data_IF_030135388099
#
_entry.id   IF_030135388099
#
_cell.length_a   1.000
_cell.length_b   1.000
_cell.length_c   1.000
_cell.angle_alpha   90.00
_cell.angle_beta   90.00
_cell.angle_gamma   90.00
#
_symmetry.space_group_name_H-M   'P 1'
#
loop_
_entity.id
_entity.type
_entity.pdbx_description
1 polymer ?
#
# COMPACT_ATOMS: atom_id res chain seq x y z
N UNK A 1 13.96 11.53 -4.76
CA UNK A 1 13.92 12.80 -4.45
C UNK A 1 14.70 13.60 -4.16
N UNK A 2 15.01 14.64 -4.87
CA UNK A 2 16.15 15.73 -4.99
C UNK A 2 16.16 16.90 -4.41
N UNK A 3 16.93 17.07 -3.51
CA UNK A 3 16.56 18.64 -2.33
C UNK A 3 18.14 19.25 -2.65
N UNK A 4 17.76 20.50 -3.12
CA UNK A 4 18.69 21.65 -3.03
C UNK A 4 19.10 22.55 -1.62
N UNK A 5 20.35 22.29 -0.98
CA UNK A 5 20.36 22.81 0.51
C UNK A 5 22.10 23.38 -0.04
N UNK A 6 22.20 25.20 0.63
CA UNK A 6 23.19 25.90 0.66
C UNK A 6 23.84 25.01 2.56
N UNK A 7 24.98 24.93 1.98
CA UNK A 7 26.18 24.63 3.50
C UNK A 7 27.39 24.86 3.21
N UNK A 8 27.76 26.49 4.14
CA UNK A 8 28.47 26.67 4.16
C UNK A 8 29.37 27.14 3.00
N UNK A 9 28.51 28.22 1.99
CA UNK A 9 27.88 28.49 0.96
C UNK A 9 28.59 27.52 -0.34
N UNK A 10 28.18 26.08 -0.23
CA UNK A 10 28.30 25.52 -1.48
C UNK A 10 27.13 24.67 -1.44
N UNK A 11 26.49 24.90 -2.48
CA UNK A 11 25.19 24.42 -3.12
C UNK A 11 25.39 23.04 -3.68
N UNK A 12 24.36 22.42 -2.59
CA UNK A 12 24.19 20.95 -2.82
C UNK A 12 23.15 20.13 -3.24
N UNK A 13 23.13 19.08 -3.91
CA UNK A 13 21.87 18.36 -4.48
C UNK A 13 22.54 17.13 -3.44
N UNK A 14 21.22 16.86 -2.89
CA UNK A 14 20.86 15.56 -2.21
C UNK A 14 20.06 14.66 -2.52
N UNK A 15 20.22 13.76 -2.44
CA UNK A 15 19.22 12.60 -2.89
C UNK A 15 18.86 11.89 -2.06
N UNK A 16 17.59 12.04 -1.60
CA UNK A 16 17.06 11.03 -0.45
C UNK A 16 16.18 10.02 -0.35
N UNK A 17 17.05 9.40 0.54
CA UNK A 17 17.30 7.57 0.48
C UNK A 17 15.89 7.30 1.42
N UNK A 18 15.65 8.13 2.17
CA UNK A 18 14.59 7.47 3.30
C UNK A 18 14.62 8.32 4.84
N UNK A 19 13.19 8.37 5.47
CA UNK A 19 12.87 8.75 6.32
C UNK A 19 12.97 7.80 7.63
N UNK A 20 13.75 8.43 8.86
CA UNK A 20 13.52 7.57 9.99
C UNK A 20 12.72 8.57 10.91
N UNK A 21 12.21 7.15 11.66
CA UNK A 21 10.86 7.92 12.74
C UNK A 21 10.52 7.68 14.46
N UNK A 22 11.55 8.02 15.01
CA UNK A 22 11.59 7.91 16.52
C UNK A 22 11.31 9.07 17.80
N UNK A 23 10.40 8.43 18.55
CA UNK A 23 10.19 9.58 19.88
C UNK A 23 10.39 10.71 19.67
N UNK A 24 9.46 11.93 18.74
CA UNK A 24 9.55 13.21 17.51
C UNK A 24 10.65 12.95 16.69
N UNK A 25 11.74 12.55 16.91
CA UNK A 25 12.15 12.88 15.66
C UNK A 25 12.02 12.56 14.70
N UNK A 26 12.32 13.31 13.46
CA UNK A 26 12.27 12.94 12.22
C UNK A 26 14.13 13.03 11.32
N UNK A 27 14.63 12.21 10.91
CA UNK A 27 15.82 11.62 10.66
C UNK A 27 16.08 11.49 9.11
N UNK A 28 15.97 12.67 8.15
CA UNK A 28 16.56 12.00 6.91
C UNK A 28 17.55 11.58 6.49
N UNK A 29 17.73 10.70 6.01
CA UNK A 29 19.00 10.72 5.49
C UNK A 29 19.29 10.52 3.38
N UNK A 30 20.33 11.45 3.48
CA UNK A 30 20.53 11.70 2.05
C UNK A 30 21.68 11.53 1.37
N UNK A 31 22.17 11.36 0.42
CA UNK A 31 23.23 11.10 -0.40
C UNK A 31 24.05 12.20 -1.35
N UNK A 32 24.64 12.97 -1.22
CA UNK A 32 25.59 13.82 -2.53
C UNK A 32 24.96 13.26 -4.35
N UNK A 33 24.78 13.87 -5.04
CA UNK A 33 24.34 13.80 -6.64
C UNK A 33 25.73 12.35 -7.03
N UNK A 34 26.61 12.63 -6.52
CA UNK A 34 27.98 11.33 -6.82
C UNK A 34 27.36 10.41 -5.27
N UNK A 35 27.28 10.58 -4.51
CA UNK A 35 26.77 8.70 -3.91
C UNK A 35 28.06 8.93 -2.74
N UNK A 36 29.12 10.20 -2.74
CA UNK A 36 30.17 9.96 -1.90
C UNK A 36 29.96 10.60 -0.76
N UNK A 37 29.20 11.07 -0.43
CA UNK A 37 28.66 11.72 1.26
C UNK A 37 27.32 11.47 1.40
N UNK A 38 27.26 10.96 2.72
CA UNK A 38 25.87 11.03 3.28
C UNK A 38 25.52 12.21 4.33
N UNK A 39 24.77 12.51 4.32
CA UNK A 39 23.59 13.44 5.02
C UNK A 39 22.81 12.95 5.72
N UNK A 40 22.06 13.35 7.05
CA UNK A 40 21.70 13.35 7.77
C UNK A 40 21.05 14.61 8.64
N UNK A 41 19.56 14.85 8.24
CA UNK A 41 18.87 16.14 7.95
C UNK A 41 18.05 15.79 9.47
N UNK A 42 18.14 16.67 10.36
CA UNK A 42 16.88 16.53 11.94
C UNK A 42 15.88 17.59 11.54
N UNK A 43 15.12 16.55 12.15
CA UNK A 43 13.91 17.43 12.46
C UNK A 43 13.34 16.96 14.01
N UNK A 44 12.19 17.46 14.47
CA UNK A 44 11.54 17.52 15.81
C UNK A 44 10.12 18.01 15.68
N UNK A 45 9.41 16.83 15.69
CA UNK A 45 7.78 17.32 15.71
C UNK A 45 7.11 18.30 14.68
N UNK A 46 8.27 17.48 13.05
CA UNK A 46 8.16 18.18 12.13
C UNK A 46 8.40 19.18 11.87
N UNK A 47 9.69 20.29 12.76
CA UNK A 47 10.07 21.40 12.72
C UNK A 47 11.51 21.03 11.88
N UNK A 48 11.97 21.66 11.14
CA UNK A 48 13.90 21.24 10.94
C UNK A 48 14.33 22.07 11.68
N UNK A 49 15.32 20.96 12.08
CA UNK A 49 16.75 21.57 12.84
C UNK A 49 18.00 22.16 12.57
N UNK A 50 18.33 21.07 11.89
CA UNK A 50 20.01 20.92 11.41
C UNK A 50 20.10 20.19 10.45
N UNK A 51 20.95 20.12 9.56
CA UNK A 51 21.26 19.14 9.28
C UNK A 51 23.20 18.75 9.35
N UNK A 52 24.29 17.48 8.92
CA UNK A 52 25.32 17.02 9.12
C UNK A 52 25.44 15.56 8.39
N UNK A 53 26.41 16.31 7.30
CA UNK A 53 27.92 15.25 6.71
C UNK A 53 28.03 14.20 7.86
N UNK A 54 28.19 13.01 7.58
CA UNK A 54 28.27 11.94 8.67
C UNK A 54 29.13 10.59 8.20
N UNK A 55 30.33 10.81 8.62
CA UNK A 55 31.04 9.80 8.12
C UNK A 55 31.12 8.01 9.15
N UNK A 56 30.68 8.64 10.28
CA UNK A 56 30.62 7.56 11.36
C UNK A 56 29.97 7.67 12.78
N UNK A 57 29.05 6.47 12.44
CA UNK A 57 28.07 6.67 13.79
C UNK A 57 28.38 6.25 14.87
N UNK A 58 28.41 6.53 15.89
CA UNK A 58 28.69 6.08 17.48
C UNK A 58 28.11 4.91 17.64
N UNK A 59 28.40 4.11 18.25
CA UNK A 59 27.11 2.82 18.82
C UNK A 59 26.39 3.20 19.80
N UNK A 60 26.52 4.26 21.06
CA UNK A 60 26.02 4.73 22.04
C UNK A 60 25.09 5.97 21.99
N UNK A 61 25.49 6.59 20.38
CA UNK A 61 24.45 7.64 20.21
C UNK A 61 22.95 7.73 19.84
N UNK A 62 22.43 8.97 20.35
CA UNK A 62 20.81 8.66 19.81
C UNK A 62 20.40 9.01 18.48
N UNK A 63 21.64 9.14 17.21
CA UNK A 63 21.66 8.38 15.90
C UNK A 63 21.07 7.78 15.81
N UNK A 64 22.09 6.43 16.36
CA UNK A 64 22.30 5.25 16.31
C UNK A 64 21.03 4.15 16.69
N UNK A 65 20.80 4.81 17.75
CA UNK A 65 18.72 4.59 18.37
C UNK A 65 18.09 4.65 17.42
N UNK A 66 17.74 5.82 16.75
CA UNK A 66 17.40 6.52 15.76
C UNK A 66 16.97 5.59 14.45
N UNK A 67 18.43 5.02 14.15
CA UNK A 67 18.96 4.53 12.78
C UNK A 67 18.63 2.93 12.73
N UNK A 68 18.41 2.57 14.06
CA UNK A 68 18.21 0.99 14.65
C UNK A 68 16.85 0.82 14.93
N UNK A 69 16.16 1.38 16.31
CA UNK A 69 14.95 1.40 16.43
C UNK A 69 14.00 2.15 15.84
N UNK A 70 14.09 3.09 15.21
CA UNK A 70 13.11 3.75 14.87
C UNK A 70 12.28 3.25 13.63
N UNK A 71 11.36 3.70 13.24
CA UNK A 71 10.49 3.04 11.78
C UNK A 71 11.10 3.87 9.99
N UNK A 72 11.69 2.93 9.60
CA UNK A 72 12.07 3.49 8.41
C UNK A 72 11.34 3.66 7.41
N UNK A 73 11.24 4.51 6.47
CA UNK A 73 10.19 4.83 4.90
C UNK A 73 11.61 4.67 3.96
N UNK A 74 11.23 4.30 3.50
CA UNK A 74 11.82 4.25 1.89
C UNK A 74 11.61 5.20 1.21
N UNK A 75 12.33 6.38 0.27
CA UNK A 75 12.23 7.17 -0.57
C UNK A 75 11.62 6.93 -2.01
N UNK A 76 10.42 6.77 -2.55
CA UNK A 76 9.32 8.44 -2.46
C UNK A 76 8.38 7.85 -1.70
N UNK A 77 8.15 8.77 -0.58
CA UNK A 77 6.83 8.20 0.07
C UNK A 77 6.48 9.87 0.33
N UNK A 78 5.17 10.08 -0.34
CA UNK A 78 4.49 11.50 0.18
C UNK A 78 4.28 12.01 1.53
N UNK A 79 4.77 11.34 2.58
CA UNK A 79 4.89 11.79 3.77
C UNK A 79 6.37 12.15 3.50
N UNK A 80 7.19 12.09 2.69
CA UNK A 80 8.42 12.43 3.24
C UNK A 80 8.60 13.69 2.00
N UNK A 81 7.91 14.01 1.06
CA UNK A 81 7.49 15.22 0.44
C UNK A 81 6.93 16.44 1.17
N UNK A 82 5.72 15.67 1.82
CA UNK A 82 4.98 16.67 2.91
C UNK A 82 5.96 17.22 3.96
N UNK A 83 7.06 16.40 4.41
CA UNK A 83 7.42 16.97 5.60
C UNK A 83 8.56 17.96 4.74
N UNK A 84 9.21 18.09 3.60
CA UNK A 84 9.80 18.81 3.08
C UNK A 84 8.90 19.88 2.53
N UNK A 85 8.30 19.83 2.44
CA UNK A 85 7.14 20.85 1.97
C UNK A 85 6.78 22.11 3.12
N UNK A 86 6.48 21.25 4.25
CA UNK A 86 6.27 22.07 5.30
C UNK A 86 7.43 22.88 5.81
N UNK A 87 8.82 22.24 5.54
CA UNK A 87 10.43 23.11 5.78
C UNK A 87 11.00 23.39 4.61
N UNK A 88 10.64 24.93 4.29
CA UNK A 88 11.59 25.22 3.25
C UNK A 88 13.03 25.37 3.88
N UNK A 89 13.93 24.66 3.32
CA UNK A 89 15.45 23.97 3.98
C UNK A 89 16.02 25.06 2.66
N UNK A 90 16.54 25.59 3.08
CA UNK A 90 17.19 26.57 2.63
C UNK A 90 18.76 26.63 2.54
N UNK A 91 19.17 26.16 3.86
CA UNK A 91 20.45 26.43 4.58
C UNK A 91 20.58 25.33 5.51
N UNK A 92 22.02 25.09 6.04
CA UNK A 92 22.23 24.09 6.91
C UNK A 92 22.58 24.72 8.49
N UNK A 93 21.47 25.72 9.72
CA UNK A 93 22.03 26.26 10.29
C UNK A 93 23.28 25.21 11.78
N UNK A 94 23.88 25.67 12.22
CA UNK A 94 24.99 25.19 12.96
C UNK A 94 24.36 24.94 13.88
N UNK A 95 24.71 23.77 14.91
CA UNK A 95 24.69 23.32 16.27
C UNK A 95 24.44 24.30 16.88
N UNK A 96 25.47 25.21 17.10
CA UNK A 96 24.90 26.63 18.02
C UNK A 96 23.82 26.79 17.42
N UNK A 97 23.58 27.76 16.92
CA UNK A 97 22.47 28.27 16.23
C UNK A 97 20.97 27.59 16.68
N UNK A 98 21.17 26.18 16.07
CA UNK A 98 20.22 25.20 16.30
C UNK A 98 19.74 25.54 17.88
N UNK A 99 21.08 25.07 18.71
CA UNK A 99 20.32 25.04 20.27
C UNK A 99 19.91 26.35 20.64
N UNK A 100 20.38 27.37 20.40
CA UNK A 100 19.67 29.00 20.61
C UNK A 100 18.68 28.66 20.23
N UNK A 101 17.86 28.70 19.03
CA UNK A 101 16.75 28.39 18.46
C UNK A 101 15.50 27.47 19.32
N UNK A 102 16.18 26.12 19.59
CA UNK A 102 15.83 25.27 20.58
C UNK A 102 15.58 25.43 21.71
N UNK A 103 16.12 26.33 22.64
CA UNK A 103 15.50 26.35 24.32
C UNK A 103 15.29 28.02 24.32
N UNK A 104 14.29 28.49 23.09
CA UNK A 104 13.45 29.55 22.69
C UNK A 104 12.29 29.03 22.76
N UNK A 105 12.52 27.97 21.84
CA UNK A 105 11.12 27.11 21.34
C UNK A 105 10.62 26.42 22.18
N UNK A 106 11.44 25.15 22.80
CA UNK A 106 11.07 24.32 23.62
C UNK A 106 11.27 24.69 25.40
N UNK A 107 10.35 23.68 26.03
CA UNK A 107 10.56 23.55 27.22
C UNK A 107 12.01 23.43 27.83
N UNK A 108 12.47 23.46 28.89
CA UNK A 108 14.16 23.24 29.05
C UNK A 108 14.07 21.80 29.32
N UNK A 109 13.49 21.15 29.61
CA UNK A 109 13.39 19.32 29.61
C UNK A 109 12.93 18.78 28.23
N UNK A 110 12.36 19.70 27.09
CA UNK A 110 12.42 18.74 26.26
C UNK A 110 13.24 19.40 25.03
N UNK A 111 13.74 20.96 25.78
CA UNK A 111 14.89 21.21 24.49
C UNK A 111 16.83 20.31 24.99
N UNK A 112 16.67 19.79 26.07
CA UNK A 112 17.55 18.96 26.21
C UNK A 112 16.95 17.76 25.89
N UNK A 113 15.85 16.85 25.56
CA UNK A 113 15.69 15.52 25.17
C UNK A 113 16.18 16.05 23.14
N UNK A 114 16.00 16.88 22.67
CA UNK A 114 16.29 17.60 21.47
C UNK A 114 18.00 17.25 21.12
N UNK A 115 18.66 17.98 22.78
CA UNK A 115 19.93 17.95 22.09
C UNK A 115 21.03 16.82 22.40
N UNK A 116 20.04 15.82 22.67
CA UNK A 116 20.62 14.49 22.86
C UNK A 116 21.09 13.78 21.35
N UNK A 117 20.25 14.29 20.11
CA UNK A 117 20.59 13.68 18.81
C UNK A 117 21.81 13.67 18.51
N UNK A 118 22.64 14.85 18.80
CA UNK A 118 23.87 15.36 18.60
C UNK A 118 24.95 14.71 19.04
N UNK A 119 24.99 14.10 20.11
CA UNK A 119 25.98 13.16 20.64
C UNK A 119 26.55 12.68 19.61
N UNK A 120 26.05 12.02 18.66
CA UNK A 120 27.43 11.91 17.17
C UNK A 120 28.16 12.90 16.56
N UNK A 121 28.00 13.87 16.55
CA UNK A 121 28.57 15.21 16.70
C UNK A 121 29.36 15.77 17.61
N UNK A 122 28.87 15.87 18.64
CA UNK A 122 29.41 16.27 20.20
C UNK A 122 30.56 15.25 21.04
N UNK A 123 30.89 15.77 21.59
CA UNK A 123 31.14 14.86 22.69
C UNK A 123 30.62 14.67 23.98
N UNK A 124 30.39 13.39 24.27
CA UNK A 124 29.61 13.08 24.89
C UNK A 124 29.18 13.52 26.30
N UNK A 125 30.36 13.81 27.05
CA UNK A 125 30.88 14.43 28.44
C UNK A 125 30.12 15.83 28.30
N UNK A 126 30.46 16.69 27.05
CA UNK A 126 30.06 17.86 26.71
C UNK A 126 28.19 17.91 26.89
N UNK A 127 27.77 17.21 26.17
CA UNK A 127 26.00 16.41 26.35
C UNK A 127 25.84 16.39 27.77
N UNK A 128 26.21 15.17 28.09
CA UNK A 128 26.06 15.42 29.45
C UNK A 128 26.18 16.29 30.99
N UNK A 129 27.29 16.93 30.81
CA UNK A 129 27.22 18.29 31.57
C UNK A 129 26.53 19.10 31.09
N UNK A 130 26.19 19.56 30.21
CA UNK A 130 24.90 20.29 30.29
C UNK A 130 23.13 20.12 30.42
N UNK A 131 23.13 18.79 30.42
CA UNK A 131 21.99 18.10 30.68
C UNK A 131 21.77 18.41 32.67
N UNK A 132 22.95 18.04 32.91
CA UNK A 132 23.31 18.00 34.48
C UNK A 132 23.51 19.52 35.26
N UNK A 133 23.87 20.31 34.39
CA UNK A 133 23.39 22.10 34.56
C UNK A 133 22.48 22.37 34.66
N UNK A 134 21.52 21.68 33.84
CA UNK A 134 20.20 22.75 33.81
C UNK A 134 19.36 21.89 34.63
N UNK A 135 19.67 20.80 35.17
CA UNK A 135 18.95 19.34 36.21
C UNK A 135 19.39 20.31 37.54
N UNK A 136 20.92 20.78 37.92
CA UNK A 136 21.08 21.55 38.88
C UNK A 136 20.48 22.87 38.82
N UNK A 137 20.38 23.29 38.20
CA UNK A 137 19.55 24.80 38.09
C UNK A 137 18.14 24.54 38.48
N UNK A 138 17.55 23.53 37.82
CA UNK A 138 16.08 23.35 38.21
C UNK A 138 16.32 22.97 40.13
N UNK A 139 17.23 22.30 40.69
CA UNK A 139 17.50 22.01 41.93
C UNK A 139 17.94 23.33 42.56
N UNK A 140 18.40 24.33 42.11
CA UNK A 140 18.71 25.59 42.82
C UNK A 140 17.30 26.48 42.85
N UNK A 141 16.39 26.72 41.76
CA UNK A 141 15.45 27.13 41.87
C UNK A 141 14.34 26.33 42.69
N UNK A 142 14.49 25.37 43.00
CA UNK A 142 13.42 24.64 43.60
C UNK A 142 12.18 23.58 43.07
N UNK A 143 12.84 24.03 41.65
CA UNK A 143 11.53 22.91 41.14
C UNK A 143 12.37 22.03 40.77
N UNK A 144 11.66 20.85 41.73
CA UNK A 144 11.97 19.79 42.18
C UNK A 144 11.72 18.20 41.06
N UNK A 145 10.56 18.80 40.48
CA UNK A 145 9.82 17.69 39.50
C UNK A 145 10.66 18.31 37.80
N UNK A 146 11.12 19.04 37.57
CA UNK A 146 11.46 19.48 36.34
C UNK A 146 13.23 18.23 36.36
N UNK A 147 13.70 18.86 37.80
CA UNK A 147 14.80 18.10 37.73
C UNK A 147 14.62 16.34 38.11
N UNK A 148 13.73 16.32 38.50
CA UNK A 148 13.64 15.01 38.35
C UNK A 148 13.40 14.40 37.21
N UNK A 149 12.69 15.40 36.30
CA UNK A 149 12.35 14.57 34.40
C UNK A 149 13.70 15.07 33.95
N UNK A 150 14.37 15.78 34.52
CA UNK A 150 15.88 15.43 33.48
C UNK A 150 16.60 14.55 34.12
N UNK A 151 16.42 13.92 35.15
CA UNK A 151 16.95 12.88 35.48
C UNK A 151 16.84 11.24 34.98
N UNK A 152 15.60 11.41 34.90
CA UNK A 152 14.74 10.55 33.85
C UNK A 152 15.26 10.41 32.52
N UNK A 153 15.33 11.80 32.24
CA UNK A 153 15.89 11.36 30.78
C UNK A 153 17.30 11.30 30.68
N UNK A 154 17.89 11.43 31.27
CA UNK A 154 19.53 11.45 31.74
C UNK A 154 19.81 9.90 31.30
N UNK A 155 18.79 9.27 32.07
CA UNK A 155 19.01 7.95 32.34
C UNK A 155 18.07 7.24 31.35
N UNK A 156 17.31 7.26 30.67
CA UNK A 156 16.35 6.78 29.58
C UNK A 156 17.38 6.73 28.46
N UNK A 157 18.36 8.20 28.05
CA UNK A 157 19.64 8.26 27.18
C UNK A 157 20.72 7.66 27.60
N UNK A 158 21.31 7.69 28.76
CA UNK A 158 22.48 7.49 29.53
C UNK A 158 22.48 6.54 30.30
N UNK A 159 22.01 5.38 30.20
CA UNK A 159 21.94 4.50 31.76
C UNK A 159 23.00 4.10 32.67
N UNK A 160 24.10 4.36 31.89
CA UNK A 160 25.71 4.35 32.90
C UNK A 160 25.58 5.64 33.36
N UNK A 161 24.79 6.57 33.13
CA UNK A 161 25.68 7.85 34.46
C UNK A 161 25.14 7.21 35.51
N UNK A 162 26.26 7.70 36.63
CA UNK A 162 26.36 7.24 37.67
C UNK A 162 25.77 8.35 38.78
N UNK A 163 26.12 9.43 38.01
CA UNK A 163 25.34 10.98 38.77
C UNK A 163 23.96 10.84 39.12
N UNK A 164 23.08 10.53 37.54
CA UNK A 164 22.24 10.12 37.48
C UNK A 164 20.98 9.24 38.45
N UNK A 165 22.25 8.37 38.39
CA UNK A 165 21.36 7.17 39.04
C UNK A 165 21.60 7.32 40.88
N UNK A 166 22.69 7.91 41.22
CA UNK A 166 22.68 7.97 42.34
C UNK A 166 21.97 9.27 42.80
N UNK A 167 21.16 10.20 42.13
CA UNK A 167 20.34 11.58 42.89
C UNK A 167 19.56 11.77 42.57
N UNK A 168 19.28 10.11 41.31
CA UNK A 168 17.53 9.81 41.23
C UNK A 168 16.42 9.30 42.86
N UNK A 169 18.03 8.59 43.61
CA UNK A 169 17.22 8.18 44.48
C UNK A 169 17.24 8.50 45.97
N UNK A 170 17.25 9.99 45.73
CA UNK A 170 17.18 10.80 46.65
C UNK A 170 16.26 11.36 47.54
N UNK A 171 15.84 11.26 48.41
CA UNK A 171 14.05 11.47 49.09
C UNK A 171 13.30 12.15 48.93
N UNK A 172 13.70 13.54 48.34
CA UNK A 172 13.64 14.72 47.88
C UNK A 172 12.55 14.50 46.63
N UNK A 173 12.84 12.88 46.03
CA UNK A 173 12.61 12.86 44.85
C UNK A 173 11.18 11.37 44.82
N UNK A 174 11.55 10.93 46.22
CA UNK A 174 10.49 9.66 46.52
C UNK A 174 9.16 9.87 45.72
N UNK A 175 8.37 10.98 46.32
CA UNK A 175 7.10 11.07 46.07
C UNK A 175 6.98 11.57 44.83
N UNK A 176 7.77 11.73 43.43
CA UNK A 176 7.33 11.51 42.18
C UNK A 176 7.85 10.08 41.58
N UNK A 177 8.64 9.11 42.41
CA UNK A 177 9.23 7.28 42.26
C UNK A 177 7.15 7.02 41.70
N UNK A 178 6.77 7.30 42.68
CA UNK A 178 5.34 6.76 42.80
C UNK A 178 4.57 6.64 41.95
N UNK A 179 4.35 8.54 41.42
CA UNK A 179 3.81 8.78 40.20
C UNK A 179 4.13 7.98 38.66
N UNK A 180 5.76 7.70 38.49
CA UNK A 180 6.12 7.12 37.58
C UNK A 180 6.10 5.51 37.62
N UNK A 181 5.53 5.44 38.49
CA UNK A 181 5.16 3.95 38.49
C UNK A 181 3.83 3.34 38.53
N UNK A 182 3.13 4.38 38.28
CA UNK A 182 1.65 4.86 37.88
C UNK A 182 1.29 4.60 36.32
N UNK A 183 -0.11 3.71 36.13
CA UNK A 183 -0.13 3.41 34.99
C UNK A 183 0.14 4.33 33.80
N UNK A 184 0.43 3.67 32.75
CA UNK A 184 0.92 5.12 31.56
C UNK A 184 0.23 5.89 30.92
N UNK A 185 -0.89 5.88 30.98
CA UNK A 185 -2.21 6.49 30.56
C UNK A 185 -2.43 7.76 31.66
N UNK A 186 -1.77 7.92 33.12
CA UNK A 186 -2.06 9.04 33.69
C UNK A 186 -0.66 9.47 33.89
N UNK A 187 0.24 8.82 33.49
CA UNK A 187 1.56 9.23 33.49
C UNK A 187 1.83 10.29 32.14
N UNK A 188 1.10 9.98 30.98
CA UNK A 188 0.99 10.75 29.15
C UNK A 188 0.61 12.05 30.01
N UNK A 189 -0.31 12.51 31.14
CA UNK A 189 -1.10 13.82 31.93
C UNK A 189 0.66 14.10 32.21
N UNK A 190 0.87 13.48 33.15
CA UNK A 190 1.88 13.94 34.11
C UNK A 190 3.12 14.57 33.34
N UNK A 191 3.64 13.56 32.89
CA UNK A 191 5.11 13.93 32.09
C UNK A 191 4.77 13.16 30.62
N UNK A 192 4.37 14.00 29.76
CA UNK A 192 4.15 13.11 28.07
C UNK A 192 5.16 13.40 27.63
N UNK A 193 6.19 13.56 27.71
CA UNK A 193 7.82 13.20 27.40
C UNK A 193 7.69 12.34 27.59
N UNK A 194 8.38 11.66 28.39
CA UNK A 194 8.31 10.41 29.79
C UNK A 194 7.40 9.20 28.86
N UNK A 195 6.34 9.61 28.73
CA UNK A 195 5.30 8.21 28.70
C UNK A 195 5.56 8.31 27.02
N UNK A 196 5.38 9.44 26.27
CA UNK A 196 5.75 8.80 24.86
C UNK A 196 6.95 8.15 24.19
N UNK A 197 8.23 8.37 25.08
CA UNK A 197 9.35 7.61 25.05
C UNK A 197 9.13 5.88 25.24
N UNK A 198 8.08 6.05 26.54
CA UNK A 198 8.04 4.64 27.06
C UNK A 198 6.88 3.83 25.94
N UNK A 199 5.93 4.78 25.55
CA UNK A 199 5.09 4.08 24.26
C UNK A 199 5.98 3.60 23.20
N UNK A 200 6.80 4.29 22.53
CA UNK A 200 7.71 3.85 21.18
C UNK A 200 8.65 2.89 21.73
N UNK A 201 8.68 2.54 22.88
CA UNK A 201 9.79 1.25 23.21
C UNK A 201 8.45 -0.01 23.21
N UNK A 202 7.24 0.41 23.23
CA UNK A 202 6.59 -1.07 23.61
C UNK A 202 5.21 -0.93 22.05
N UNK A 203 5.70 -0.76 21.09
CA UNK A 203 4.82 -0.63 19.70
C UNK A 203 4.00 -2.00 19.80
N UNK A 204 4.71 -3.18 19.92
CA UNK A 204 4.07 -4.56 19.75
C UNK A 204 2.56 -4.59 20.78
N UNK A 205 2.59 -3.78 21.90
CA UNK A 205 1.42 -3.64 22.79
C UNK A 205 0.52 -2.64 22.13
N UNK A 206 -1.15 -3.55 21.61
CA UNK A 206 -1.92 -2.78 21.16
C UNK A 206 -2.51 -1.08 21.96
N UNK A 207 -2.51 -1.62 23.21
CA UNK A 207 -2.56 -0.52 24.73
C UNK A 207 -1.16 0.20 24.65
N UNK A 208 0.09 0.50 24.17
CA UNK A 208 0.69 1.39 23.74
C UNK A 208 0.57 1.91 22.68
N UNK A 209 0.58 0.92 21.33
CA UNK A 209 0.06 2.28 20.10
C UNK A 209 -1.27 3.04 20.11
N UNK A 210 -2.28 2.36 20.92
CA UNK A 210 -3.93 2.99 20.76
C UNK A 210 -3.42 4.52 21.25
N UNK A 211 -2.78 4.35 22.83
CA UNK A 211 -2.81 5.56 23.58
C UNK A 211 -1.24 6.74 23.02
N UNK A 212 -0.58 5.50 21.77
CA UNK A 212 0.50 6.75 20.97
C UNK A 212 -0.29 7.19 20.05
N UNK A 213 -0.97 6.83 19.53
CA UNK A 213 -2.00 7.80 18.77
C UNK A 213 -2.73 8.56 18.32
N UNK A 214 -3.68 8.44 20.23
CA UNK A 214 -4.28 9.08 20.78
C UNK A 214 -3.54 10.66 20.91
N UNK A 215 -2.08 10.56 21.39
CA UNK A 215 -1.32 11.54 21.87
C UNK A 215 -0.82 12.34 20.70
N UNK A 216 -0.73 11.20 19.79
CA UNK A 216 0.28 11.96 18.33
C UNK A 216 -0.71 12.77 17.97
N UNK A 217 -2.48 12.53 17.92
CA UNK A 217 -3.54 12.94 16.98
C UNK A 217 -3.60 14.15 17.76
N UNK A 218 -3.70 14.55 19.49
CA UNK A 218 -4.24 15.29 19.69
C UNK A 218 -3.02 16.57 19.91
N UNK A 219 -1.56 15.81 19.55
CA UNK A 219 -0.97 17.27 19.18
C UNK A 219 -0.13 17.55 17.69
N UNK A 220 -1.53 17.28 16.81
CA UNK A 220 -1.57 17.37 15.76
C UNK A 220 -0.54 16.95 15.00
N UNK A 221 0.03 15.89 15.10
CA UNK A 221 1.64 15.04 14.72
C UNK A 221 0.80 14.23 13.18
N UNK A 222 0.30 14.29 12.72
CA UNK A 222 -0.32 13.62 11.84
C UNK A 222 0.36 12.40 10.82
N UNK A 223 1.74 13.78 10.69
CA UNK A 223 2.97 12.63 9.79
C UNK A 223 3.08 11.43 10.38
N UNK A 224 3.42 11.68 12.13
CA UNK A 224 3.79 10.37 12.85
C UNK A 224 2.79 9.74 13.03
N UNK A 225 1.65 9.92 13.12
CA UNK A 225 -0.10 8.73 13.06
C UNK A 225 0.03 7.71 11.92
N UNK A 226 0.20 8.62 10.46
CA UNK A 226 0.08 8.16 9.26
C UNK A 226 1.46 6.65 9.28
N UNK A 227 2.40 7.53 9.31
CA UNK A 227 3.99 6.56 9.81
C UNK A 227 3.43 4.99 10.34
N UNK A 228 2.95 5.53 11.83
CA UNK A 228 2.77 4.35 12.68
C UNK A 228 1.89 3.16 12.29
N UNK A 229 0.73 3.90 11.98
CA UNK A 229 -0.70 2.95 11.21
C UNK A 229 0.08 2.50 10.56
N UNK A 230 0.79 2.75 8.98
CA UNK A 230 1.92 2.13 7.62
C UNK A 230 2.90 1.39 8.43
N UNK A 231 3.33 0.79 9.45
CA UNK A 231 4.04 0.68 9.83
C UNK A 231 3.21 -1.02 10.44
N UNK A 232 2.40 -0.69 11.01
CA UNK A 232 2.10 -1.66 12.09
C UNK A 232 1.17 -2.84 10.83
N UNK A 233 0.52 -1.59 10.05
CA UNK A 233 -0.25 -2.44 8.34
C UNK A 233 0.48 -3.54 7.66
N UNK A 234 1.60 -2.90 7.81
CA UNK A 234 2.67 -3.43 6.73
C UNK A 234 3.46 -4.52 7.54
N UNK A 235 3.94 -4.95 8.53
CA UNK A 235 4.68 -5.28 9.37
C UNK A 235 3.90 -6.15 10.20
N UNK A 236 2.79 -6.49 10.35
CA UNK A 236 2.17 -7.31 11.50
C UNK A 236 0.32 -7.96 11.52
N UNK A 237 0.54 -9.39 11.25
CA UNK A 237 -0.77 -9.68 11.36
C UNK A 237 -1.28 -9.30 12.54
N UNK A 238 -1.72 -8.42 12.20
CA UNK A 238 -2.77 -7.84 13.95
C UNK A 238 -4.11 -8.07 13.86
N UNK A 239 -4.52 -8.61 14.75
CA UNK A 239 -6.28 -8.72 14.90
C UNK A 239 -7.18 -7.57 14.60
N UNK A 240 -6.23 -6.61 15.24
CA UNK A 240 -7.17 -4.88 14.75
C UNK A 240 -6.65 -4.38 13.13
N UNK A 241 -6.44 -4.96 12.51
CA UNK A 241 -6.20 -4.42 10.74
C UNK A 241 -6.87 -3.59 10.41
N UNK A 242 -7.99 -4.84 10.64
CA UNK A 242 -9.38 -3.14 9.36
C UNK A 242 -9.62 -2.39 10.58
N UNK A 243 -9.55 -2.15 11.26
CA UNK A 243 -9.76 -1.00 12.72
C UNK A 243 -8.47 0.44 12.01
N UNK A 244 -7.09 -0.26 12.34
CA UNK A 244 -6.30 0.26 12.00
C UNK A 244 -6.63 1.37 10.68
N UNK A 245 -6.16 0.29 9.84
CA UNK A 245 -6.64 0.75 8.22
C UNK A 245 -8.05 1.45 7.97
N UNK A 246 -9.04 1.45 8.83
CA UNK A 246 -10.06 2.67 8.65
C UNK A 246 -9.36 3.94 9.36
N UNK A 247 -8.85 4.08 10.42
CA UNK A 247 -8.37 5.25 10.68
C UNK A 247 -6.91 5.57 9.43
N UNK A 248 -6.70 5.18 9.68
CA UNK A 248 -5.66 5.54 8.14
C UNK A 248 -6.44 6.04 6.81
N UNK A 249 -7.27 5.14 6.98
CA UNK A 249 -8.44 6.39 5.43
C UNK A 249 -8.81 6.78 5.89
N UNK A 250 -9.56 7.45 6.93
CA UNK A 250 -10.00 8.89 7.54
C UNK A 250 -9.08 9.62 7.48
N UNK A 251 -7.93 9.64 7.75
CA UNK A 251 -6.85 10.66 8.22
C UNK A 251 -6.40 10.78 6.57
N UNK A 252 -6.23 10.16 5.99
CA UNK A 252 -5.09 10.47 4.11
C UNK A 252 -5.52 11.82 3.52
N UNK A 253 -7.34 11.68 3.52
CA UNK A 253 -8.06 12.57 2.71
C UNK A 253 -7.74 14.02 3.30
N UNK A 254 -7.59 13.80 4.69
CA UNK A 254 -7.63 15.46 4.99
C UNK A 254 -6.20 16.27 4.85
N UNK A 255 -5.63 15.31 4.03
CA UNK A 255 -3.81 16.16 3.95
C UNK A 255 -3.61 15.79 2.56
N UNK A 256 -3.97 15.01 1.71
CA UNK A 256 -3.46 14.33 1.06
C UNK A 256 -4.66 14.28 -0.10
N UNK A 257 -3.98 14.63 -1.55
CA UNK A 257 -5.20 14.82 -2.32
C UNK A 257 -5.34 13.49 -2.89
N UNK A 258 -6.60 13.27 -3.86
CA UNK A 258 -7.05 11.89 -4.41
C UNK A 258 -5.95 11.29 -4.63
N UNK A 259 -5.03 11.77 -5.60
CA UNK A 259 -4.12 10.82 -6.29
C UNK A 259 -2.84 10.88 -5.27
N UNK A 260 -2.01 11.33 -4.43
CA UNK A 260 -1.94 10.96 -3.46
C UNK A 260 -1.97 9.77 -2.20
N UNK A 261 -3.59 10.17 -2.12
CA UNK A 261 -3.82 9.08 -1.05
C UNK A 261 -3.95 7.90 -1.66
N UNK A 262 -4.26 7.08 -2.92
CA UNK A 262 -4.22 6.45 -3.79
C UNK A 262 -2.53 6.15 -4.29
N UNK A 263 -1.91 6.81 -3.97
CA UNK A 263 -0.31 6.25 -4.26
C UNK A 263 0.28 5.87 -3.22
N UNK A 264 -0.72 6.75 -2.03
CA UNK A 264 -0.27 5.96 -0.46
C UNK A 264 -0.24 4.40 -0.59
N UNK A 265 -2.03 4.28 -0.73
CA UNK A 265 -2.34 3.15 -1.06
C UNK A 265 -2.04 1.86 -1.53
N UNK A 266 -1.05 2.30 -2.95
CA UNK A 266 -0.39 1.72 -3.38
C UNK A 266 0.59 1.26 -3.22
N UNK A 267 1.72 2.05 -2.70
CA UNK A 267 2.56 1.58 -1.51
C UNK A 267 2.42 0.75 0.07
N UNK A 268 1.51 0.79 0.42
CA UNK A 268 1.17 0.12 1.54
C UNK A 268 0.82 -1.63 0.93
N UNK A 269 0.16 -1.64 -0.31
CA UNK A 269 -0.29 -3.12 -1.11
C UNK A 269 0.97 -3.72 -1.44
N UNK A 270 2.08 -2.71 -1.85
CA UNK A 270 3.13 -3.17 -2.40
C UNK A 270 3.97 -3.45 -0.98
N UNK A 271 4.04 -3.10 0.31
CA UNK A 271 4.97 -3.32 1.56
C UNK A 271 4.16 -4.78 2.05
N UNK A 272 2.62 -4.91 2.52
CA UNK A 272 2.26 -5.85 3.00
C UNK A 272 2.55 -6.78 2.76
N UNK A 273 2.53 -7.64 3.53
CA UNK A 273 3.28 -9.26 3.98
C UNK A 273 1.82 -10.54 3.25
N UNK A 274 0.89 -9.76 4.38
CA UNK A 274 0.14 -10.82 4.70
C UNK A 274 -0.86 -10.84 3.77
N UNK A 275 -1.03 -11.85 2.98
CA UNK A 275 -2.10 -12.25 1.37
C UNK A 275 -3.66 -11.52 1.71
N UNK A 276 -4.33 -11.91 3.38
CA UNK A 276 -5.67 -11.59 3.32
C UNK A 276 -5.76 -9.76 3.26
N UNK A 277 -4.71 -9.07 4.45
CA UNK A 277 -4.98 -7.51 4.67
C UNK A 277 -4.38 -7.28 3.30
N UNK A 278 -3.44 -7.78 2.61
CA UNK A 278 -3.16 -6.96 1.17
C UNK A 278 -4.95 -7.35 0.16
N UNK A 279 -5.62 -8.19 0.16
CA UNK A 279 -6.55 -8.44 -0.59
C UNK A 279 -7.26 -7.41 0.09
N UNK A 280 -7.70 -6.78 1.60
CA UNK A 280 -8.64 -5.66 1.84
C UNK A 280 -7.77 -4.43 1.70
N UNK A 281 -6.62 -4.31 1.48
CA UNK A 281 -6.24 -2.95 0.60
C UNK A 281 -6.18 -2.33 -0.74
N UNK A 282 -6.19 -3.85 -1.56
CA UNK A 282 -6.55 -3.73 -3.10
C UNK A 282 -7.63 -3.72 -2.95
N UNK A 283 -8.88 -4.14 -2.22
CA UNK A 283 -10.67 -3.88 -2.23
C UNK A 283 -10.78 -2.34 -2.42
N UNK A 284 -9.99 -1.46 -1.62
CA UNK A 284 -10.28 -0.38 -1.37
C UNK A 284 -9.90 0.46 -2.37
N UNK A 285 -8.41 0.53 -2.90
CA UNK A 285 -7.83 0.91 -3.93
C UNK A 285 -8.27 0.89 -5.38
N UNK A 286 -9.51 -0.78 -5.66
CA UNK A 286 -9.84 -0.71 -6.66
C UNK A 286 -11.49 0.15 -6.44
N UNK A 287 -12.13 0.71 -5.22
CA UNK A 287 -13.21 1.15 -5.02
C UNK A 287 -12.60 2.55 -5.50
N UNK A 288 -11.88 2.94 -4.91
CA UNK A 288 -11.25 4.08 -5.83
C UNK A 288 -11.32 4.57 -6.69
N UNK A 289 -10.11 3.87 -7.51
CA UNK A 289 -10.31 3.54 -8.67
C UNK A 289 -11.77 3.82 -9.74
N UNK A 290 -12.45 2.78 -9.43
CA UNK A 290 -14.08 2.91 -10.35
C UNK A 290 -14.70 4.40 -9.75
N UNK A 291 -14.61 4.72 -8.77
CA UNK A 291 -15.20 5.79 -8.35
C UNK A 291 -14.59 7.32 -9.13
N UNK A 292 -13.09 7.49 -9.61
CA UNK A 292 -12.13 8.44 -10.56
C UNK A 292 -12.75 7.42 -11.88
N UNK A 293 -13.61 6.34 -12.43
CA UNK A 293 -13.73 5.94 -13.56
C UNK A 293 -12.32 5.46 -14.20
N UNK A 294 -11.53 4.96 -13.55
CA UNK A 294 -10.31 4.49 -14.35
C UNK A 294 -10.55 2.73 -14.06
N UNK A 295 -10.86 2.62 -15.37
CA UNK A 295 -11.56 0.80 -15.10
C UNK A 295 -10.53 0.12 -15.50
N UNK A 296 -9.77 0.69 -16.41
CA UNK A 296 -8.51 -0.44 -16.77
C UNK A 296 -7.66 -0.33 -15.93
N UNK A 297 -7.47 0.68 -14.92
CA UNK A 297 -6.33 0.54 -14.07
C UNK A 297 -6.46 -0.83 -13.09
N UNK A 298 -8.19 -0.57 -12.63
CA UNK A 298 -8.66 -1.34 -11.64
C UNK A 298 -9.12 -2.69 -12.05
N UNK A 299 -8.96 -3.05 -13.25
CA UNK A 299 -8.96 -4.48 -13.69
C UNK A 299 -7.60 -5.04 -14.06
N UNK A 300 -6.33 -4.27 -14.32
CA UNK A 300 -5.11 -4.83 -14.47
C UNK A 300 -4.52 -4.86 -13.03
N UNK A 301 -4.97 -3.89 -11.96
CA UNK A 301 -4.47 -4.25 -10.78
C UNK A 301 -5.28 -5.42 -10.46
N UNK A 302 -6.36 -5.66 -10.58
CA UNK A 302 -7.06 -7.36 -10.24
C UNK A 302 -6.46 -8.88 -10.49
N UNK A 303 -5.99 -8.02 -11.96
CA UNK A 303 -5.35 -9.58 -12.94
C UNK A 303 -3.89 -9.86 -12.45
N UNK A 304 -3.54 -8.72 -12.22
CA UNK A 304 -2.04 -8.74 -11.63
C UNK A 304 -2.08 -9.94 -10.44
N UNK A 305 -2.56 -10.16 -9.52
CA UNK A 305 -2.76 -10.81 -8.67
C UNK A 305 -2.38 -12.43 -8.43
N UNK A 306 -1.21 -12.78 -7.53
CA UNK A 306 -0.78 -14.17 -7.87
C UNK A 306 -1.38 -15.42 -6.89
N UNK A 307 -2.91 -14.80 -6.51
CA UNK A 307 -3.56 -15.65 -6.00
C UNK A 307 -5.23 -15.35 -6.27
N UNK A 308 -5.88 -16.23 -6.15
CA UNK A 308 -7.26 -16.34 -6.12
C UNK A 308 -7.65 -14.99 -5.44
N UNK A 309 -8.62 -14.36 -6.21
CA UNK A 309 -9.39 -13.39 -6.10
C UNK A 309 -10.23 -13.99 -4.84
N UNK A 310 -10.97 -12.65 -3.91
CA UNK A 310 -12.03 -12.94 -3.11
C UNK A 310 -13.62 -12.87 -3.83
N UNK A 311 -14.13 -13.62 -2.95
CA UNK A 311 -15.67 -13.01 -3.75
C UNK A 311 -16.02 -11.75 -3.94
N UNK A 312 -15.87 -10.54 -3.09
CA UNK A 312 -15.84 -9.35 -3.29
C UNK A 312 -15.02 -8.54 -4.40
N UNK A 313 -13.84 -9.21 -4.67
CA UNK A 313 -12.82 -8.81 -5.58
C UNK A 313 -13.45 -8.99 -7.52
N UNK A 314 -14.28 -10.28 -6.88
CA UNK A 314 -15.01 -11.14 -8.14
C UNK A 314 -15.91 -10.20 -8.73
N UNK A 315 -17.03 -9.27 -7.48
CA UNK A 315 -17.68 -8.46 -7.27
C UNK A 315 -17.50 -7.10 -8.38
N UNK A 316 -16.42 -6.84 -7.99
CA UNK A 316 -15.75 -5.51 -8.79
C UNK A 316 -15.16 -5.60 -9.99
N UNK A 317 -15.16 -6.74 -10.30
CA UNK A 317 -14.69 -7.20 -11.87
C UNK A 317 -15.62 -7.52 -12.81
N UNK A 318 -16.96 -8.07 -12.11
CA UNK A 318 -18.38 -7.99 -12.82
C UNK A 318 -18.74 -6.60 -13.40
N UNK A 319 -18.35 -5.82 -12.32
CA UNK A 319 -18.68 -4.45 -12.48
C UNK A 319 -17.66 -3.76 -13.66
N UNK A 320 -16.63 -4.03 -13.17
CA UNK A 320 -15.77 -3.53 -14.04
C UNK A 320 -15.71 -3.84 -15.81
N UNK A 321 -16.19 -5.46 -15.83
CA UNK A 321 -16.05 -5.85 -17.10
C UNK A 321 -17.35 -5.32 -17.98
N UNK A 322 -18.58 -5.02 -17.45
CA UNK A 322 -19.55 -4.65 -17.89
C UNK A 322 -19.60 -3.28 -18.62
N UNK A 323 -18.76 -2.47 -18.00
CA UNK A 323 -17.96 -1.19 -18.67
C UNK A 323 -17.29 -1.27 -19.63
N UNK A 324 -16.04 -2.05 -19.41
CA UNK A 324 -15.08 -2.40 -20.46
C UNK A 324 -15.11 -3.24 -21.91
N UNK A 325 -16.45 -3.83 -21.99
CA UNK A 325 -17.06 -4.62 -22.78
C UNK A 325 -17.25 -3.52 -24.27
N UNK A 326 -18.21 -1.86 -23.90
CA UNK A 326 -17.84 -1.21 -24.88
C UNK A 326 -16.69 -0.98 -25.63
N UNK A 327 -15.89 -0.67 -24.67
CA UNK A 327 -14.45 0.29 -25.15
C UNK A 327 -13.36 -0.24 -25.38
N UNK A 328 -13.58 -1.61 -25.10
CA UNK A 328 -11.50 -2.07 -24.34
C UNK A 328 -10.95 -3.02 -25.45
N UNK A 329 -9.78 -3.09 -26.25
CA UNK A 329 -9.42 -3.68 -27.30
C UNK A 329 -8.37 -4.69 -27.20
N UNK A 330 -7.88 -4.49 -25.59
CA UNK A 330 -6.44 -5.33 -25.24
C UNK A 330 -6.84 -6.64 -25.28
N UNK A 331 -5.68 -7.61 -25.61
CA UNK A 331 -5.71 -8.69 -24.97
C UNK A 331 -6.12 -9.51 -24.21
N UNK A 332 -6.46 -10.61 -23.52
CA UNK A 332 -6.86 -11.31 -22.72
C UNK A 332 -5.70 -11.87 -22.11
N UNK A 333 -4.49 -12.10 -22.91
CA UNK A 333 -3.16 -12.99 -22.81
C UNK A 333 -3.19 -13.07 -21.12
N UNK A 334 -2.66 -12.01 -20.57
CA UNK A 334 -2.23 -11.83 -19.21
C UNK A 334 -3.21 -12.53 -18.32
N UNK A 335 -4.74 -12.67 -18.21
CA UNK A 335 -5.68 -13.14 -17.64
C UNK A 335 -5.32 -14.70 -17.27
N UNK A 336 -5.03 -15.08 -15.98
CA UNK A 336 -5.06 -16.21 -15.86
C UNK A 336 -6.29 -16.84 -15.34
N UNK A 337 -7.15 -18.16 -15.45
CA UNK A 337 -8.29 -18.38 -14.59
C UNK A 337 -7.85 -18.78 -13.35
N UNK A 338 -6.79 -19.05 -13.03
CA UNK A 338 -6.61 -19.67 -11.73
C UNK A 338 -6.98 -18.43 -10.50
N UNK A 339 -7.13 -16.79 -11.10
CA UNK A 339 -7.37 -16.10 -10.23
C UNK A 339 -8.87 -16.05 -9.74
N UNK A 340 -9.91 -16.53 -10.49
CA UNK A 340 -11.32 -16.94 -10.37
C UNK A 340 -11.84 -18.13 -9.98
N UNK A 341 -10.88 -19.15 -9.29
CA UNK A 341 -10.91 -20.04 -8.19
C UNK A 341 -12.05 -20.25 -7.03
N UNK A 342 -12.35 -18.73 -6.82
CA UNK A 342 -13.28 -18.65 -5.90
C UNK A 342 -14.81 -18.19 -6.15
N UNK A 343 -14.97 -17.91 -7.31
CA UNK A 343 -16.02 -17.75 -7.97
C UNK A 343 -17.13 -18.31 -7.84
N UNK A 344 -18.08 -18.11 -7.57
CA UNK A 344 -19.58 -19.15 -7.66
C UNK A 344 -19.79 -19.24 -9.05
N UNK A 345 -20.85 -20.22 -9.17
CA UNK A 345 -21.31 -20.56 -10.28
C UNK A 345 -21.94 -19.08 -11.35
N UNK A 346 -23.12 -18.60 -10.51
CA UNK A 346 -23.02 -16.94 -11.10
C UNK A 346 -22.37 -16.08 -11.54
N UNK A 347 -21.48 -15.72 -10.55
CA UNK A 347 -20.06 -15.09 -11.00
C UNK A 347 -19.27 -15.58 -12.37
N UNK A 348 -19.16 -16.64 -11.91
CA UNK A 348 -18.35 -17.58 -13.45
C UNK A 348 -19.07 -17.01 -14.79
N UNK A 349 -20.36 -17.50 -15.02
CA UNK A 349 -21.28 -16.82 -15.99
C UNK A 349 -21.46 -15.82 -16.46
N UNK A 350 -21.59 -14.51 -15.57
CA UNK A 350 -21.14 -13.22 -16.14
C UNK A 350 -19.70 -13.01 -16.09
N UNK A 351 -18.71 -13.89 -15.79
CA UNK A 351 -17.57 -13.30 -16.21
C UNK A 351 -17.44 -14.34 -17.77
N UNK A 352 -17.42 -15.16 -18.21
CA UNK A 352 -17.46 -15.86 -19.30
C UNK A 352 -17.77 -15.35 -20.41
N UNK A 353 -19.93 -14.71 -20.06
CA UNK A 353 -20.54 -14.46 -21.17
C UNK A 353 -19.19 -13.06 -21.92
N UNK A 354 -18.47 -12.55 -21.11
CA UNK A 354 -17.86 -11.51 -21.25
C UNK A 354 -16.33 -12.12 -21.79
N UNK A 355 -15.63 -12.71 -20.78
CA UNK A 355 -14.15 -13.20 -21.41
C UNK A 355 -14.28 -14.39 -22.74
N UNK A 356 -14.96 -15.40 -22.82
CA UNK A 356 -14.91 -15.98 -23.59
C UNK A 356 -14.94 -15.59 -24.82
N UNK A 357 -16.11 -15.13 -25.37
CA UNK A 357 -15.66 -14.18 -26.71
C UNK A 357 -14.65 -13.51 -27.14
N UNK A 358 -14.17 -12.78 -26.35
CA UNK A 358 -12.79 -12.07 -26.32
C UNK A 358 -11.83 -12.78 -26.80
N UNK A 359 -11.67 -14.31 -26.11
CA UNK A 359 -10.64 -15.32 -26.21
C UNK A 359 -10.47 -15.73 -27.83
N UNK A 360 -12.05 -16.07 -27.80
CA UNK A 360 -11.95 -16.99 -29.49
C UNK A 360 -11.72 -15.97 -30.63
N UNK A 361 -11.41 -14.52 -30.33
CA UNK A 361 -10.82 -13.48 -31.39
C UNK A 361 -9.39 -13.92 -31.62
N UNK A 362 -8.61 -14.78 -30.93
CA UNK A 362 -7.81 -14.49 -31.14
C UNK A 362 -6.86 -15.76 -30.72
N UNK A 363 -7.72 -16.78 -30.32
CA UNK A 363 -7.18 -17.96 -29.61
C UNK A 363 -8.42 -19.35 -30.11
N UNK A 364 -7.76 -20.35 -30.36
CA UNK A 364 -8.67 -21.69 -30.23
C UNK A 364 -9.46 -22.51 -29.58
N UNK A 365 -10.48 -23.10 -29.60
CA UNK A 365 -10.88 -24.06 -28.84
C UNK A 365 -10.08 -25.06 -27.78
N UNK A 366 -8.99 -24.98 -28.54
CA UNK A 366 -7.88 -25.96 -27.51
C UNK A 366 -7.29 -25.11 -26.15
N UNK A 367 -7.03 -24.31 -26.74
CA UNK A 367 -6.58 -22.91 -25.86
C UNK A 367 -6.99 -22.35 -24.84
N UNK A 368 -8.22 -22.41 -25.19
CA UNK A 368 -9.87 -21.83 -24.28
C UNK A 368 -9.88 -22.96 -23.28
N UNK A 369 -10.16 -24.17 -23.97
CA UNK A 369 -10.33 -25.46 -22.68
C UNK A 369 -8.77 -25.61 -22.12
N UNK A 370 -7.62 -25.39 -22.15
CA UNK A 370 -6.60 -25.32 -21.42
C UNK A 370 -6.74 -24.54 -20.43
N UNK A 371 -6.94 -23.34 -20.89
CA UNK A 371 -6.77 -21.56 -19.95
C UNK A 371 -8.50 -21.95 -19.17
N UNK A 372 -8.91 -22.58 -19.43
CA UNK A 372 -10.84 -22.71 -18.25
C UNK A 372 -9.96 -24.46 -17.47
N UNK A 373 -9.30 -24.67 -17.64
CA UNK A 373 -8.77 -26.38 -17.06
C UNK A 373 -9.19 -25.96 -15.05
N UNK A 374 -8.49 -24.41 -14.54
CA UNK A 374 -8.31 -24.87 -13.51
C UNK A 374 -9.84 -25.07 -12.58
N UNK A 375 -11.03 -23.85 -13.49
CA UNK A 375 -12.09 -24.04 -13.32
C UNK A 375 -12.95 -25.13 -13.80
N UNK A 376 -13.04 -25.93 -14.05
CA UNK A 376 -13.73 -27.02 -14.89
C UNK A 376 -14.45 -27.73 -13.40
N UNK A 377 -13.97 -27.25 -12.56
CA UNK A 377 -14.48 -28.20 -11.14
C UNK A 377 -15.69 -27.54 -10.22
N UNK A 378 -16.03 -25.98 -11.31
CA UNK A 378 -17.23 -25.16 -11.00
C UNK A 378 -18.13 -25.48 -12.21
N UNK A 379 -19.03 -25.98 -12.04
CA UNK A 379 -20.23 -26.83 -13.47
C UNK A 379 -20.93 -25.63 -13.46
N UNK A 380 -20.71 -25.12 -14.60
CA UNK A 380 -21.41 -23.54 -15.37
C UNK A 380 -21.75 -23.95 -16.49
N UNK A 381 -22.50 -23.63 -17.32
CA UNK A 381 -22.76 -23.17 -18.78
C UNK A 381 -21.64 -23.04 -19.81
N UNK A 382 -21.08 -22.36 -19.24
CA UNK A 382 -19.58 -22.02 -20.24
C UNK A 382 -18.93 -23.37 -20.01
N UNK A 383 -18.25 -23.82 -18.81
CA UNK A 383 -17.64 -24.77 -18.99
C UNK A 383 -17.79 -26.22 -19.44
N UNK A 384 -19.21 -26.82 -19.12
CA UNK A 384 -19.28 -27.79 -19.82
C UNK A 384 -19.91 -27.42 -21.41
N UNK A 385 -19.65 -26.83 -21.87
CA UNK A 385 -19.90 -25.89 -23.38
C UNK A 385 -18.83 -26.50 -23.96
N UNK A 386 -17.53 -26.12 -23.54
CA UNK A 386 -16.23 -25.88 -24.04
C UNK A 386 -15.68 -27.25 -23.62
N UNK A 387 -15.47 -27.69 -22.33
CA UNK A 387 -15.48 -28.77 -22.34
C UNK A 387 -15.86 -30.35 -23.43
N UNK A 388 -17.59 -30.30 -23.79
CA UNK A 388 -17.55 -30.77 -24.92
C UNK A 388 -17.25 -30.75 -26.24
N UNK A 389 -17.10 -28.93 -26.26
CA UNK A 389 -16.44 -28.78 -27.83
C UNK A 389 -15.32 -28.99 -28.08
N UNK A 390 -14.23 -29.44 -26.73
CA UNK A 390 -13.33 -29.79 -26.64
C UNK A 390 -12.90 -31.07 -27.67
N UNK A 391 -13.85 -31.75 -26.33
CA UNK A 391 -13.87 -33.70 -26.54
C UNK A 391 -14.00 -33.89 -28.21
N UNK A 392 -14.98 -33.13 -29.09
CA UNK A 392 -15.63 -32.91 -30.05
C UNK A 392 -14.40 -32.72 -31.07
N UNK A 393 -13.71 -31.62 -30.96
CA UNK A 393 -13.11 -30.64 -31.94
C UNK A 393 -11.95 -31.74 -32.95
N UNK A 394 -12.06 -33.41 -32.89
CA UNK A 394 -11.84 -33.93 -34.07
C UNK A 394 -12.58 -34.51 -34.36
N UNK A 395 -14.06 -34.46 -34.37
CA UNK A 395 -15.06 -35.74 -35.50
C UNK A 395 -15.75 -35.09 -36.02
N UNK A 396 -15.61 -35.10 -37.40
CA UNK A 396 -16.06 -34.45 -38.88
C UNK A 396 -17.96 -34.72 -38.11
N UNK A 397 -18.04 -35.51 -38.01
CA UNK A 397 -20.02 -36.18 -38.17
C UNK A 397 -20.69 -35.31 -36.97
N UNK A 398 -19.79 -34.08 -35.70
CA UNK A 398 -20.64 -33.91 -34.94
C UNK A 398 -20.37 -32.35 -35.15
N UNK A 399 -20.50 -31.94 -36.21
CA UNK A 399 -20.01 -30.81 -36.98
C UNK A 399 -21.90 -29.49 -36.76
N UNK A 400 -23.09 -30.18 -37.08
CA UNK A 400 -24.18 -29.63 -36.38
C UNK A 400 -24.38 -29.54 -35.31
N UNK A 401 -24.31 -30.05 -34.04
CA UNK A 401 -23.85 -30.41 -32.68
C UNK A 401 -22.75 -29.17 -32.09
N UNK A 402 -21.65 -28.92 -32.47
CA UNK A 402 -20.93 -28.13 -32.18
C UNK A 402 -21.20 -26.96 -32.81
N UNK A 403 -22.07 -26.35 -33.89
CA UNK A 403 -22.11 -25.57 -34.07
C UNK A 403 -23.66 -24.77 -33.38
N UNK A 404 -24.33 -25.82 -32.83
CA UNK A 404 -25.73 -25.37 -32.05
C UNK A 404 -24.84 -24.81 -30.70
N UNK A 405 -23.82 -25.62 -30.11
CA UNK A 405 -23.37 -25.15 -29.17
C UNK A 405 -22.35 -23.79 -29.07
N UNK A 406 -21.56 -23.76 -30.30
CA UNK A 406 -20.92 -22.25 -30.55
C UNK A 406 -21.78 -21.43 -30.25
N UNK A 407 -23.08 -21.34 -31.13
CA UNK A 407 -24.31 -20.65 -30.77
C UNK A 407 -24.88 -20.05 -29.43
N UNK A 408 -25.07 -21.47 -28.65
CA UNK A 408 -25.61 -20.53 -27.38
C UNK A 408 -24.13 -20.41 -26.82
N UNK A 409 -23.42 -19.98 -26.94
CA UNK A 409 -22.01 -19.32 -26.15
C UNK A 409 -21.80 -18.26 -26.85
N UNK A 410 -22.72 -17.53 -27.59
CA UNK A 410 -22.64 -16.52 -28.79
C UNK A 410 -21.53 -16.48 -29.51
N UNK A 411 -20.76 -17.65 -29.91
CA UNK A 411 -19.19 -17.31 -30.95
C UNK A 411 -19.95 -17.46 -32.32
N UNK A 412 -20.71 -16.49 -32.89
CA UNK A 412 -21.13 -16.75 -34.09
C UNK A 412 -20.60 -17.32 -35.45
N UNK A 413 -19.09 -16.62 -35.51
CA UNK A 413 -18.54 -17.05 -36.26
C UNK A 413 -17.66 -18.52 -36.57
N UNK A 414 -17.73 -18.81 -35.04
CA UNK A 414 -17.13 -20.38 -34.82
C UNK A 414 -18.36 -21.54 -35.15
N UNK A 415 -19.47 -20.68 -35.06
CA UNK A 415 -20.85 -21.28 -35.04
C UNK A 415 -21.03 -21.43 -36.90
N UNK A 416 -20.95 -20.43 -37.57
CA UNK A 416 -21.04 -20.40 -39.21
C UNK A 416 -20.14 -21.38 -39.52
N UNK A 417 -18.95 -21.69 -39.07
CA UNK A 417 -17.64 -22.45 -39.76
C UNK A 417 -18.25 -24.05 -39.80
N UNK A 418 -18.62 -24.33 -38.57
CA UNK A 418 -19.08 -25.67 -38.19
C UNK A 418 -20.25 -25.47 -38.93
N UNK A 419 -21.25 -24.87 -39.75
CA UNK A 419 -22.36 -25.31 -39.90
C UNK A 419 -22.37 -25.50 -41.42
N UNK A 420 -21.04 -24.45 -41.93
CA UNK A 420 -20.63 -24.70 -43.54
C UNK A 420 -19.94 -26.05 -43.75
N UNK A 421 -18.96 -26.65 -42.95
CA UNK A 421 -18.82 -27.92 -42.79
C UNK A 421 -19.76 -29.36 -42.62
N UNK A 422 -20.63 -29.37 -41.92
CA UNK A 422 -21.83 -30.03 -41.84
C UNK A 422 -22.54 -30.19 -43.40
N UNK A 423 -23.01 -28.67 -43.88
CA UNK A 423 -23.05 -28.70 -45.07
C UNK A 423 -22.38 -29.12 -46.28
N UNK A 424 -20.93 -29.20 -46.39
CA UNK A 424 -19.86 -29.93 -47.31
C UNK A 424 -20.27 -31.49 -46.72
N UNK A 425 -20.27 -32.01 -45.52
CA UNK A 425 -20.50 -33.16 -45.49
C UNK A 425 -21.47 -33.73 -45.87
N UNK A 426 -22.82 -32.87 -45.59
CA UNK A 426 -24.47 -33.25 -46.20
C UNK A 426 -24.96 -32.61 -47.17
N UNK A 427 -24.67 -32.31 -48.73
CA UNK A 427 -25.23 -31.22 -49.37
C UNK A 427 -26.79 -31.30 -49.04
N UNK A 428 -27.13 -32.24 -49.23
CA UNK A 428 -28.69 -32.49 -49.05
C UNK A 428 -29.54 -32.41 -47.85
N UNK A 429 -29.02 -32.19 -46.77
CA UNK A 429 -29.13 -31.99 -45.39
C UNK A 429 -29.82 -30.68 -45.26
N UNK A 430 -30.84 -29.88 -45.17
CA UNK A 430 -31.46 -28.86 -45.14
C UNK A 430 -31.27 -28.28 -43.68
N UNK A 431 -30.93 -28.58 -42.91
CA UNK A 431 -30.78 -28.02 -41.56
C UNK A 431 -29.82 -26.93 -41.57
N UNK A 432 -28.37 -27.42 -41.91
CA UNK A 432 -27.33 -26.61 -41.58
C UNK A 432 -27.58 -24.93 -42.55
N UNK A 433 -28.12 -25.42 -43.14
CA UNK A 433 -28.10 -24.19 -44.87
C UNK A 433 -29.66 -22.98 -44.15
N UNK A 434 -30.36 -23.67 -43.12
CA UNK A 434 -31.20 -22.72 -42.01
C UNK A 434 -30.32 -22.13 -40.99
N UNK A 435 -29.55 -22.80 -40.81
CA UNK A 435 -29.14 -22.16 -39.05
C UNK A 435 -27.70 -21.48 -40.06
N UNK A 436 -27.09 -21.73 -41.26
CA UNK A 436 -26.78 -20.09 -41.89
C UNK A 436 -27.17 -18.92 -42.51
N UNK A 437 -28.31 -19.34 -42.85
CA UNK A 437 -29.01 -18.12 -42.91
C UNK A 437 -29.52 -17.57 -42.03
N UNK A 438 -29.83 -18.19 -40.56
CA UNK A 438 -30.35 -17.21 -39.46
C UNK A 438 -28.72 -16.50 -39.20
N UNK A 439 -28.07 -17.01 -38.80
CA UNK A 439 -26.41 -16.20 -38.22
C UNK A 439 -26.45 -15.50 -39.41
N UNK A 440 -26.38 -15.61 -40.44
CA UNK A 440 -25.28 -14.13 -41.46
C UNK A 440 -26.46 -13.07 -41.51
N UNK A 441 -27.83 -13.44 -41.43
CA UNK A 441 -28.51 -12.68 -40.70
C UNK A 441 -28.61 -11.37 -39.60
N UNK A 442 -28.06 -12.42 -38.72
CA UNK A 442 -27.84 -11.81 -37.35
C UNK A 442 -26.53 -11.13 -37.29
N UNK A 443 -25.78 -11.69 -37.85
CA UNK A 443 -24.10 -10.80 -38.09
C UNK A 443 -24.39 -9.84 -38.88
N UNK A 444 -25.90 -9.26 -39.94
CA UNK A 444 -25.96 -8.33 -40.77
C UNK A 444 -25.56 -8.52 -42.17
N UNK A 445 -24.82 -9.38 -42.37
CA UNK A 445 -24.84 -10.51 -43.92
C UNK A 445 -25.84 -10.89 -44.28
N UNK A 446 -26.85 -9.48 -45.10
CA UNK A 446 -28.32 -10.09 -45.35
C UNK A 446 -28.06 -10.67 -46.57
N UNK A 447 -27.06 -9.98 -47.95
CA UNK A 447 -26.91 -10.75 -48.84
C UNK A 447 -26.57 -12.73 -48.79
N UNK A 448 -25.92 -13.27 -47.74
CA UNK A 448 -25.43 -14.08 -47.79
C UNK A 448 -26.66 -15.15 -46.83
N UNK A 449 -27.58 -14.27 -46.19
CA UNK A 449 -28.40 -14.43 -45.94
C UNK A 449 -29.91 -15.09 -46.98
N UNK A 450 -29.95 -14.11 -47.51
CA UNK A 450 -30.83 -14.66 -48.93
C UNK A 450 -30.29 -15.70 -49.71
N UNK A 451 -29.41 -15.76 -50.26
CA UNK A 451 -28.01 -16.90 -50.82
C UNK A 451 -28.84 -18.22 -50.40
N UNK A 452 -28.44 -18.12 -49.23
CA UNK A 452 -28.56 -19.53 -48.38
C UNK A 452 -29.83 -19.95 -48.22
N UNK A 453 -31.42 -18.57 -48.45
CA UNK A 453 -32.19 -19.10 -48.12
C UNK A 453 -33.26 -19.32 -49.85
N UNK A 454 -32.53 -18.95 -51.16
CA UNK A 454 -32.83 -19.41 -52.03
C UNK A 454 -31.95 -20.82 -51.90
N UNK A 455 -31.07 -21.24 -51.89
CA UNK A 455 -30.51 -22.66 -51.31
C UNK A 455 -31.04 -23.06 -50.89
N UNK A 456 -32.01 -22.98 -49.65
CA UNK A 456 -32.69 -24.04 -48.78
C UNK A 456 -33.73 -24.36 -49.73
N UNK A 457 -34.48 -23.00 -50.61
CA UNK A 457 -35.44 -23.34 -51.04
C UNK A 457 -35.97 -24.45 -51.82
N UNK A 458 -34.53 -24.53 -52.93
CA UNK A 458 -34.15 -25.33 -53.80
C UNK A 458 -33.98 -26.76 -53.31
N UNK A 459 -33.48 -27.13 -52.28
CA UNK A 459 -33.29 -28.26 -51.64
C UNK A 459 -34.77 -28.88 -51.57
N UNK A 460 -35.04 -27.99 -50.85
CA UNK A 460 -36.94 -28.78 -50.62
C UNK A 460 -37.58 -28.83 -51.82
N UNK A 461 -37.14 -28.50 -52.70
CA UNK A 461 -38.18 -28.62 -53.95
C UNK A 461 -37.41 -29.95 -54.88
N UNK A 462 -36.27 -30.37 -54.72
CA UNK A 462 -35.65 -31.56 -55.25
C UNK A 462 -35.78 -32.52 -54.11
N UNK A 463 -35.88 -32.47 -52.85
CA UNK A 463 -36.15 -33.90 -51.95
C UNK A 463 -37.51 -34.08 -52.22
#
# INVERSE_FOLDING_TARGET
MIITITDDKRKLELNINGLYLFQGYQVLEAFTSQQDECYYLFFYKNEFLTGKRTNFIKRSSTLQQILTKGIYLSSPQPIIKTLLDINTIHSIPSINTTWKKINKSYKEVEAAHILTVFDNYLKMDKVISLLQKICLQFRRDGNLLQAYRMLNLLLTKYPTNQWAKSLITHLNYQKYTLKYQSHIKSLLNYDPLYAEIHLYLNLHSTQSFDLLQQHLYSESRTLECLTLYTHHITSSESKHFEDYFQQLLKILPIHYSSQESLSYLYRIYEETKSKKNKAIIQNEIVSRLLDEKRYEDAYFLLIKSDTALSTEQINLMIKILEVLDVSYSHSFDTFQARILTNANKIQLEQIFKFLVPKLFKSHDITYIYHWMKPLLHIPNTYTNKIKTLYDMKEEPDQQHFMGELYYEINQLPQAIECYLWDLELNPTNPRPIKWLSKLYREIGMIEESTSYQYLYKQIQKSS
#
